data_IF_704003353641
#
_entry.id   IF_704003353641
#
_cell.length_a   1.000
_cell.length_b   1.000
_cell.length_c   1.000
_cell.angle_alpha   90.00
_cell.angle_beta   90.00
_cell.angle_gamma   90.00
#
_symmetry.space_group_name_H-M   'P 1'
#
loop_
_entity.id
_entity.type
_entity.pdbx_description
1 polymer ?
#
# COMPACT_ATOMS: atom_id res chain seq x y z
N UNK A 1 39.73 -3.15 25.98
CA UNK A 1 38.50 -3.97 25.60
C UNK A 1 37.37 -2.72 25.93
N UNK A 2 36.31 -2.16 25.00
CA UNK A 2 35.47 -1.16 25.12
C UNK A 2 34.23 -1.84 25.63
N UNK A 3 33.66 -1.28 27.25
CA UNK A 3 32.21 -1.17 27.68
C UNK A 3 31.45 -0.74 26.76
N UNK A 4 30.11 -2.07 26.29
CA UNK A 4 29.19 -1.73 25.34
C UNK A 4 28.52 -0.59 26.42
N UNK A 5 27.69 0.58 25.89
CA UNK A 5 26.64 1.17 26.25
C UNK A 5 25.31 0.63 26.70
N UNK A 6 25.14 0.48 27.93
CA UNK A 6 24.02 -0.30 28.49
C UNK A 6 22.64 0.79 28.25
N UNK A 7 21.68 0.28 27.17
CA UNK A 7 21.17 1.09 26.68
C UNK A 7 19.71 0.61 27.19
N UNK A 8 19.81 0.25 28.48
CA UNK A 8 18.60 -0.01 29.48
C UNK A 8 17.89 0.84 30.16
N UNK A 9 16.55 1.42 30.00
CA UNK A 9 15.95 2.15 31.23
C UNK A 9 16.19 1.99 32.09
N UNK A 10 17.05 2.64 33.17
CA UNK A 10 17.03 2.17 34.72
C UNK A 10 15.85 3.47 35.12
N UNK A 11 14.50 2.86 35.88
CA UNK A 11 13.41 3.03 36.67
C UNK A 11 14.51 4.25 38.24
N UNK A 12 14.98 3.85 38.43
CA UNK A 12 15.89 4.36 39.48
C UNK A 12 17.23 5.46 39.02
N UNK A 13 17.43 5.18 37.92
CA UNK A 13 18.11 6.90 37.68
C UNK A 13 18.04 7.89 38.69
N UNK A 14 19.00 8.50 39.21
CA UNK A 14 18.89 9.83 40.04
C UNK A 14 18.47 10.96 38.83
N UNK A 15 18.89 10.99 37.71
CA UNK A 15 18.51 11.76 36.56
C UNK A 15 16.70 11.21 36.07
N UNK A 16 16.00 10.32 36.23
CA UNK A 16 14.81 9.81 35.95
C UNK A 16 13.82 11.51 36.65
N UNK A 17 13.77 11.42 37.89
CA UNK A 17 12.97 12.79 38.61
C UNK A 17 13.46 13.81 37.48
N UNK A 18 14.67 13.87 36.59
CA UNK A 18 14.48 15.81 35.61
C UNK A 18 13.32 15.35 34.66
N UNK A 19 13.15 14.40 34.13
CA UNK A 19 12.16 14.52 32.87
C UNK A 19 10.80 14.52 33.54
N UNK A 20 10.28 14.91 34.70
CA UNK A 20 8.97 15.00 35.41
C UNK A 20 8.57 16.44 35.47
N UNK A 21 9.40 17.36 35.08
CA UNK A 21 8.72 19.04 35.33
C UNK A 21 8.98 19.74 34.21
N UNK A 22 8.68 19.12 32.94
CA UNK A 22 7.78 20.04 31.64
C UNK A 22 6.41 19.61 31.21
N UNK A 23 5.44 19.82 32.86
CA UNK A 23 4.18 19.97 31.64
C UNK A 23 3.84 21.15 30.79
N UNK A 24 3.69 20.33 29.77
CA UNK A 24 3.75 21.58 28.46
C UNK A 24 2.21 21.97 28.78
N UNK A 25 2.12 23.45 29.11
CA UNK A 25 0.87 23.97 28.70
C UNK A 25 0.56 23.97 27.47
N UNK A 26 -1.17 23.29 27.56
CA UNK A 26 -1.19 22.92 26.73
C UNK A 26 -2.72 22.93 26.66
N UNK A 27 -3.11 23.65 27.55
CA UNK A 27 -4.21 24.43 27.89
C UNK A 27 -4.96 25.81 26.07
N UNK A 28 -3.62 25.75 25.85
CA UNK A 28 -3.87 27.00 24.31
C UNK A 28 -3.73 26.55 23.31
N UNK A 29 -3.32 25.15 23.51
CA UNK A 29 -3.09 24.59 22.03
C UNK A 29 -4.67 23.80 20.97
N UNK A 30 -4.11 24.68 19.84
CA UNK A 30 -5.72 23.77 19.31
C UNK A 30 -4.82 22.88 18.83
N UNK A 31 -5.45 21.83 19.46
CA UNK A 31 -4.85 20.28 18.76
C UNK A 31 -6.00 19.57 18.31
N UNK A 32 -6.43 20.88 16.77
CA UNK A 32 -6.98 19.94 15.75
C UNK A 32 -6.06 20.85 14.82
N UNK A 33 -5.23 21.58 14.89
CA UNK A 33 -3.56 22.11 13.89
C UNK A 33 -2.90 21.12 14.54
N UNK A 34 -2.36 20.71 13.42
CA UNK A 34 -1.20 19.49 13.56
C UNK A 34 0.22 20.24 13.84
N UNK A 35 0.20 21.74 13.61
CA UNK A 35 1.18 21.81 13.31
C UNK A 35 2.06 22.72 14.46
N UNK A 36 0.91 22.81 15.28
CA UNK A 36 0.71 23.39 16.91
C UNK A 36 1.80 22.49 17.68
N UNK A 37 1.28 21.26 17.60
CA UNK A 37 1.93 19.88 18.27
C UNK A 37 3.16 19.50 17.38
N UNK A 38 3.66 19.66 16.54
CA UNK A 38 4.61 19.60 15.38
C UNK A 38 6.17 20.56 16.17
N UNK A 39 5.45 21.22 15.79
CA UNK A 39 6.21 22.59 16.39
C UNK A 39 7.35 23.12 17.96
N UNK A 40 6.20 21.80 18.90
CA UNK A 40 6.27 21.86 19.86
C UNK A 40 7.40 20.29 20.75
N UNK A 41 7.30 19.73 19.73
CA UNK A 41 8.54 18.53 19.67
C UNK A 41 9.40 18.41 18.73
N UNK A 42 9.40 19.27 18.04
CA UNK A 42 10.83 19.20 16.89
C UNK A 42 10.62 18.65 15.47
N UNK A 43 9.11 18.12 15.97
CA UNK A 43 8.56 17.31 14.54
C UNK A 43 8.80 18.13 12.90
N UNK A 44 8.67 17.44 11.72
CA UNK A 44 8.41 17.88 10.61
C UNK A 44 6.73 18.18 10.48
N UNK A 45 5.97 19.03 9.64
CA UNK A 45 4.95 19.55 9.62
C UNK A 45 4.38 18.35 8.37
N UNK A 46 3.43 17.68 8.85
CA UNK A 46 2.71 16.81 7.83
C UNK A 46 1.87 17.87 7.31
N UNK A 47 2.06 17.52 6.18
CA UNK A 47 1.41 18.24 4.47
C UNK A 47 -0.21 18.08 5.35
N UNK A 48 -0.81 19.17 5.14
CA UNK A 48 -2.09 19.79 5.89
C UNK A 48 -3.12 19.48 4.55
N UNK A 49 -3.89 18.55 3.82
CA UNK A 49 -4.60 18.77 3.02
C UNK A 49 -6.19 19.12 3.34
N UNK A 50 -6.72 19.70 2.46
CA UNK A 50 -8.42 19.70 2.63
C UNK A 50 -8.99 18.84 2.72
N UNK A 51 -10.28 18.79 3.36
CA UNK A 51 -11.68 17.61 3.39
C UNK A 51 -11.76 17.39 1.40
N UNK A 52 -12.28 18.51 1.00
CA UNK A 52 -12.35 18.89 -0.15
C UNK A 52 -11.33 17.80 -1.46
N UNK A 53 -10.18 18.37 -1.11
CA UNK A 53 -9.03 17.71 -1.91
C UNK A 53 -8.43 16.06 -1.68
N UNK A 54 -8.71 15.83 -0.54
CA UNK A 54 -8.94 14.36 0.30
C UNK A 54 -10.09 13.62 -0.78
N UNK A 55 -10.86 14.36 -0.59
CA UNK A 55 -12.37 13.51 -1.49
C UNK A 55 -12.17 13.21 -2.77
N UNK A 56 -11.31 14.02 -3.41
CA UNK A 56 -11.37 14.51 -4.95
C UNK A 56 -10.00 13.39 -5.26
N UNK A 57 -9.09 13.51 -4.55
CA UNK A 57 -8.00 12.63 -4.79
C UNK A 57 -8.37 10.93 -4.62
N UNK A 58 -8.73 10.44 -3.29
CA UNK A 58 -9.75 9.28 -2.41
C UNK A 58 -10.57 8.86 -3.89
N UNK A 59 -11.78 9.60 -4.53
CA UNK A 59 -12.25 9.32 -5.52
C UNK A 59 -11.75 8.52 -6.68
N UNK A 60 -11.19 9.50 -7.38
CA UNK A 60 -10.07 9.27 -8.32
C UNK A 60 -8.95 8.37 -8.40
N UNK A 61 -8.75 8.04 -7.17
CA UNK A 61 -7.58 6.55 -7.48
C UNK A 61 -8.61 5.49 -7.01
N UNK A 62 -9.65 5.54 -6.39
CA UNK A 62 -11.02 4.74 -6.12
C UNK A 62 -11.42 3.88 -7.47
N UNK A 63 -11.64 4.93 -8.57
CA UNK A 63 -12.54 4.98 -9.74
C UNK A 63 -10.96 4.22 -10.48
N UNK A 64 -10.23 4.48 -10.31
CA UNK A 64 -8.44 3.76 -11.29
C UNK A 64 -8.72 2.33 -10.56
N UNK A 65 -8.21 2.21 -9.36
CA UNK A 65 -8.60 0.92 -8.94
C UNK A 65 -9.53 -0.01 -8.78
N UNK A 66 -10.46 0.29 -9.15
CA UNK A 66 -12.15 -0.06 -9.44
C UNK A 66 -11.87 -0.51 -11.04
N UNK A 67 -11.75 -0.05 -11.72
CA UNK A 67 -11.30 0.23 -13.16
C UNK A 67 -10.32 -1.15 -13.21
N UNK A 68 -9.52 -0.93 -13.00
CA UNK A 68 -7.77 -1.49 -13.13
C UNK A 68 -7.81 -2.95 -12.33
N UNK A 69 -8.79 -3.25 -11.47
CA UNK A 69 -8.58 -4.09 -10.67
C UNK A 69 -9.84 -5.31 -11.62
N UNK A 70 -10.95 -4.62 -12.00
CA UNK A 70 -11.83 -5.28 -12.79
C UNK A 70 -11.17 -5.80 -14.34
N UNK A 71 -10.51 -5.33 -14.78
CA UNK A 71 -9.77 -5.54 -15.56
C UNK A 71 -8.51 -6.76 -15.94
N UNK A 72 -8.11 -6.15 -14.76
CA UNK A 72 -6.78 -7.53 -14.01
C UNK A 72 -7.55 -9.01 -13.80
N UNK A 73 -8.94 -9.13 -13.01
CA UNK A 73 -9.68 -9.47 -12.77
C UNK A 73 -10.13 -10.43 -13.91
N UNK A 74 -10.82 -9.84 -15.18
CA UNK A 74 -11.34 -10.08 -16.36
C UNK A 74 -10.44 -10.91 -17.57
N UNK A 75 -9.07 -10.53 -17.05
CA UNK A 75 -7.95 -11.02 -17.52
C UNK A 75 -7.64 -12.04 -16.95
N UNK A 76 -7.50 -12.13 -15.76
CA UNK A 76 -7.32 -13.78 -15.48
C UNK A 76 -8.14 -14.60 -15.15
N UNK A 77 -9.39 -14.20 -15.71
CA UNK A 77 -10.73 -15.10 -15.50
C UNK A 77 -10.54 -16.17 -17.24
N UNK A 78 -9.90 -15.17 -17.58
CA UNK A 78 -10.29 -15.52 -19.54
C UNK A 78 -8.52 -16.39 -19.62
N UNK A 79 -7.35 -15.99 -19.13
CA UNK A 79 -6.17 -15.90 -19.68
C UNK A 79 -5.02 -16.44 -18.65
N UNK A 80 -5.21 -16.58 -17.62
CA UNK A 80 -4.18 -16.88 -16.67
C UNK A 80 -3.81 -18.38 -16.96
N UNK A 81 -4.37 -19.21 -17.32
CA UNK A 81 -3.21 -20.15 -17.61
C UNK A 81 -2.22 -20.18 -18.82
N UNK A 82 -2.88 -19.67 -19.97
CA UNK A 82 -1.74 -18.93 -20.50
C UNK A 82 -0.38 -17.96 -20.21
N UNK A 83 -0.84 -16.92 -19.43
CA UNK A 83 0.00 -15.90 -18.66
C UNK A 83 0.67 -16.77 -18.36
N UNK A 84 0.46 -17.97 -17.32
CA UNK A 84 1.61 -18.59 -16.35
C UNK A 84 2.74 -19.27 -17.39
N UNK A 85 1.70 -20.30 -18.50
CA UNK A 85 2.62 -20.89 -19.47
C UNK A 85 3.82 -19.85 -19.84
N UNK A 86 3.31 -18.75 -20.25
CA UNK A 86 4.31 -17.68 -20.94
C UNK A 86 5.07 -17.28 -20.29
N UNK A 87 5.04 -17.05 -19.49
CA UNK A 87 5.92 -16.09 -18.07
C UNK A 87 6.82 -17.01 -17.98
N UNK A 88 6.51 -18.88 -17.39
CA UNK A 88 7.58 -19.77 -17.03
C UNK A 88 8.53 -19.79 -18.04
N UNK A 89 7.72 -19.74 -19.88
CA UNK A 89 8.81 -20.31 -21.47
C UNK A 89 9.72 -18.98 -20.86
N UNK A 90 9.70 -17.81 -20.95
CA UNK A 90 10.05 -16.47 -20.69
C UNK A 90 11.34 -17.00 -20.27
N UNK A 91 12.90 -16.44 -20.66
CA UNK A 91 14.30 -16.20 -20.18
C UNK A 91 14.49 -15.17 -19.36
N UNK A 92 15.34 -15.31 -18.66
CA UNK A 92 15.26 -13.90 -17.53
C UNK A 92 15.64 -12.52 -17.87
N UNK A 93 16.46 -12.35 -18.79
CA UNK A 93 16.04 -10.91 -19.87
C UNK A 93 14.92 -10.88 -20.46
N UNK A 94 14.10 -11.21 -20.77
CA UNK A 94 12.98 -11.20 -21.06
C UNK A 94 11.99 -11.24 -20.28
N UNK A 95 11.92 -11.14 -18.98
CA UNK A 95 11.30 -11.05 -17.82
C UNK A 95 11.91 -10.08 -17.32
N UNK A 96 12.75 -9.56 -17.18
CA UNK A 96 13.57 -8.48 -16.46
C UNK A 96 13.04 -7.41 -17.67
N UNK A 97 12.55 -7.57 -19.13
CA UNK A 97 12.60 -6.52 -20.36
C UNK A 97 10.84 -6.47 -19.83
N UNK A 98 10.45 -7.35 -19.46
CA UNK A 98 8.82 -7.01 -19.22
C UNK A 98 8.60 -6.30 -18.13
N UNK A 99 9.09 -6.70 -17.08
CA UNK A 99 9.39 -5.90 -15.37
C UNK A 99 9.31 -4.29 -15.84
N UNK A 100 10.52 -4.23 -16.16
CA UNK A 100 11.24 -2.70 -16.51
C UNK A 100 10.63 -1.64 -17.15
N UNK A 101 9.55 -2.84 -17.94
CA UNK A 101 8.79 -1.87 -18.65
C UNK A 101 7.48 -1.39 -18.36
N UNK A 102 7.11 -1.90 -17.24
CA UNK A 102 5.92 -1.69 -16.89
C UNK A 102 6.12 -0.84 -15.14
N UNK A 103 7.10 -1.14 -14.52
CA UNK A 103 7.79 -0.07 -13.45
C UNK A 103 9.70 -0.31 -13.64
N UNK A 104 9.66 1.13 -14.31
CA UNK A 104 10.86 2.11 -14.69
C UNK A 104 11.60 2.25 -13.17
N UNK A 105 13.08 1.58 -13.38
CA UNK A 105 13.88 1.76 -12.30
C UNK A 105 13.42 0.62 -10.85
N UNK A 106 12.69 -0.46 -11.25
CA UNK A 106 12.70 -1.37 -9.96
C UNK A 106 13.29 -2.01 -9.43
N UNK A 107 14.02 -1.67 -7.82
CA UNK A 107 14.76 -2.06 -7.46
C UNK A 107 15.33 -3.44 -7.37
N UNK A 108 16.92 -3.45 -7.57
CA UNK A 108 17.16 -5.15 -7.83
C UNK A 108 17.34 -6.29 -6.90
N UNK A 109 17.25 -5.75 -5.27
CA UNK A 109 16.83 -6.86 -4.72
C UNK A 109 16.16 -6.76 -3.34
N UNK A 110 16.29 -7.54 -2.87
CA UNK A 110 14.82 -7.79 -2.14
C UNK A 110 15.09 -6.76 -0.69
N UNK A 111 13.89 -6.20 -0.67
CA UNK A 111 14.02 -5.57 0.81
C UNK A 111 14.61 -4.49 1.05
N UNK A 112 14.44 -4.02 -0.43
CA UNK A 112 15.05 -2.53 -1.18
C UNK A 112 14.51 -1.47 0.02
N UNK A 113 13.92 -1.53 1.11
CA UNK A 113 13.09 -0.29 1.75
C UNK A 113 14.82 -0.44 3.25
N UNK A 114 14.85 -1.50 3.17
CA UNK A 114 16.11 -1.95 4.00
C UNK A 114 17.43 -1.35 3.63
N UNK A 115 17.53 -1.82 2.31
CA UNK A 115 19.01 -1.31 1.70
C UNK A 115 18.83 0.69 1.62
N UNK A 116 17.87 1.32 1.61
CA UNK A 116 17.47 2.83 1.74
C UNK A 116 18.03 3.21 3.07
N UNK A 117 17.43 2.13 4.29
CA UNK A 117 17.35 2.38 5.39
C UNK A 117 18.61 2.59 5.89
N UNK A 118 19.83 1.35 5.42
CA UNK A 118 20.84 1.47 6.13
C UNK A 118 21.62 2.55 4.90
N UNK A 119 21.52 2.96 3.71
CA UNK A 119 22.47 4.11 3.42
C UNK A 119 22.06 5.34 4.28
N UNK A 120 21.26 5.38 5.03
CA UNK A 120 20.74 7.00 6.23
C UNK A 120 20.14 7.62 4.80
N UNK A 121 19.10 7.16 3.77
CA UNK A 121 18.99 8.10 2.84
C UNK A 121 17.36 8.11 3.00
N UNK A 122 16.87 9.03 3.50
CA UNK A 122 15.24 9.53 3.59
C UNK A 122 14.91 10.21 2.48
N UNK A 123 15.86 10.30 1.46
CA UNK A 123 15.48 11.30 0.19
C UNK A 123 14.30 10.32 -0.40
N UNK A 124 13.48 11.26 -1.33
CA UNK A 124 11.89 11.39 -1.87
C UNK A 124 12.56 10.29 -2.79
N UNK A 125 13.61 9.69 -3.46
CA UNK A 125 14.08 9.19 -4.75
C UNK A 125 14.09 7.65 -3.48
N UNK A 126 13.92 7.66 -2.81
CA UNK A 126 13.57 5.98 -2.43
C UNK A 126 12.56 5.79 -1.80
N UNK A 127 11.73 6.15 -1.92
CA UNK A 127 9.88 6.54 -1.32
C UNK A 127 9.32 5.37 -1.49
N UNK A 128 9.68 5.37 -3.25
CA UNK A 128 9.14 3.66 -3.31
C UNK A 128 9.67 2.46 -3.35
N UNK A 129 10.74 2.23 -2.74
CA UNK A 129 11.47 1.32 -1.94
C UNK A 129 11.10 1.10 -0.85
N UNK A 130 10.39 2.00 -0.42
CA UNK A 130 9.63 1.96 1.72
C UNK A 130 7.89 1.96 1.52
N UNK A 131 7.74 1.92 0.00
CA UNK A 131 5.90 1.96 -0.29
C UNK A 131 5.75 0.18 -0.40
N UNK A 132 6.18 -0.12 -1.81
CA UNK A 132 6.34 -1.61 -2.15
C UNK A 132 7.51 -2.05 -2.33
N UNK A 133 8.02 -2.57 -0.99
CA UNK A 133 9.13 -3.31 -0.53
C UNK A 133 9.56 -5.00 -1.50
N UNK A 134 8.12 -5.62 -1.75
CA UNK A 134 8.43 -6.40 -2.19
C UNK A 134 7.75 -6.32 -3.96
N UNK A 135 8.06 -5.19 -4.30
CA UNK A 135 8.08 -5.03 -5.86
C UNK A 135 9.80 -4.75 -6.32
N UNK A 136 10.25 -6.22 -6.68
CA UNK A 136 11.63 -6.09 -6.92
C UNK A 136 12.09 -6.97 -7.73
N UNK A 137 13.37 -6.80 -8.39
CA UNK A 137 14.11 -7.74 -9.42
C UNK A 137 14.29 -9.20 -8.94
N UNK A 138 15.16 -9.34 -7.62
CA UNK A 138 15.28 -10.18 -7.02
C UNK A 138 14.15 -11.42 -7.03
N UNK A 139 13.08 -11.27 -6.05
CA UNK A 139 11.62 -11.97 -6.34
C UNK A 139 10.42 -12.42 -7.49
N UNK A 140 10.54 -11.01 -8.46
CA UNK A 140 10.15 -10.79 -9.00
C UNK A 140 10.61 -11.93 -10.50
N UNK A 141 11.20 -11.72 -10.75
CA UNK A 141 12.25 -12.50 -11.41
C UNK A 141 12.27 -14.41 -12.14
N UNK A 142 11.79 -14.64 -10.60
CA UNK A 142 11.30 -16.04 -10.31
C UNK A 142 10.29 -16.66 -10.87
N UNK A 143 10.15 -17.46 -11.84
CA UNK A 143 8.72 -18.44 -12.47
C UNK A 143 7.93 -18.56 -11.47
N UNK A 144 7.67 -18.14 -10.24
CA UNK A 144 6.79 -18.49 -9.73
C UNK A 144 5.70 -16.92 -8.97
N UNK A 145 6.71 -16.18 -8.33
CA UNK A 145 5.95 -15.22 -7.30
C UNK A 145 5.26 -14.19 -8.20
N UNK A 146 5.75 -13.64 -9.35
CA UNK A 146 4.53 -12.66 -10.14
C UNK A 146 3.57 -13.56 -10.70
N UNK A 147 3.44 -14.74 -11.54
CA UNK A 147 1.65 -15.49 -11.66
C UNK A 147 1.55 -15.48 -10.26
N UNK A 148 2.17 -15.58 -8.58
CA UNK A 148 0.88 -15.94 -8.03
C UNK A 148 0.94 -14.68 -6.98
N UNK A 149 1.59 -13.13 -7.19
CA UNK A 149 1.18 -12.29 -7.20
C UNK A 149 -0.15 -11.55 -7.88
N UNK A 150 -0.31 -11.86 -9.17
CA UNK A 150 -1.45 -11.63 -10.29
C UNK A 150 -2.40 -12.65 -9.93
N UNK A 151 -2.64 -13.51 -9.21
CA UNK A 151 -3.48 -14.87 -8.73
C UNK A 151 -3.92 -14.17 -7.63
N UNK A 152 -3.26 -13.48 -6.40
CA UNK A 152 -3.70 -13.20 -5.62
C UNK A 152 -4.57 -11.76 -5.74
N UNK A 153 -3.62 -10.90 -6.47
CA UNK A 153 -4.37 -9.17 -6.58
C UNK A 153 -5.63 -9.23 -7.77
N UNK A 154 -5.39 -10.82 -8.47
CA UNK A 154 -6.87 -10.17 -9.49
C UNK A 154 -7.63 -11.54 -8.84
N UNK A 155 -7.80 -12.12 -8.02
CA UNK A 155 -8.75 -12.80 -7.93
C UNK A 155 -9.41 -12.68 -6.35
N UNK A 156 -9.13 -11.49 -5.77
CA UNK A 156 -9.72 -11.00 -4.42
C UNK A 156 -9.73 -9.36 -4.35
N UNK A 157 -10.89 -9.35 -3.73
CA UNK A 157 -10.64 -7.89 -3.47
C UNK A 157 -10.07 -6.58 -3.04
N UNK A 158 -9.68 -5.59 -3.56
CA UNK A 158 -8.71 -4.52 -2.99
C UNK A 158 -9.07 -4.53 -1.40
N UNK A 159 -9.70 -4.09 -1.03
CA UNK A 159 -10.21 -4.39 0.70
C UNK A 159 -9.10 -5.49 1.60
N UNK A 160 -9.39 -6.56 0.61
CA UNK A 160 -8.45 -7.73 1.33
C UNK A 160 -7.21 -7.79 1.63
N UNK A 161 -6.55 -6.99 0.63
CA UNK A 161 -5.45 -6.07 1.14
C UNK A 161 -5.04 -5.12 1.65
N UNK A 162 -5.91 -4.26 2.20
CA UNK A 162 -5.77 -2.94 2.81
C UNK A 162 -5.03 -2.93 3.83
N UNK A 163 -4.93 -3.69 5.22
CA UNK A 163 -4.13 -4.13 5.90
C UNK A 163 -2.60 -3.94 5.56
N UNK A 164 -2.66 -5.32 4.54
CA UNK A 164 -1.10 -5.80 4.77
C UNK A 164 -0.39 -4.93 3.51
N UNK A 165 -1.02 -3.66 2.44
CA UNK A 165 -0.67 -3.01 1.88
C UNK A 165 -0.22 -1.97 2.98
N UNK A 166 -0.66 -1.39 3.79
CA UNK A 166 -0.49 -0.23 4.89
C UNK A 166 0.80 -1.06 5.22
N UNK A 167 0.84 -2.51 6.45
CA UNK A 167 1.68 -3.03 6.84
C UNK A 167 3.11 -3.16 6.08
N UNK A 168 2.75 -3.13 5.02
CA UNK A 168 4.34 -3.28 4.26
C UNK A 168 5.46 -1.68 4.24
N UNK A 169 4.66 -0.83 4.51
CA UNK A 169 4.97 0.28 4.50
C UNK A 169 5.65 0.90 5.46
N UNK A 170 5.05 -0.16 7.18
CA UNK A 170 5.87 0.47 8.16
C UNK A 170 7.73 0.92 8.30
N UNK A 171 8.16 0.05 7.77
CA UNK A 171 9.59 0.86 7.52
C UNK A 171 9.84 2.04 7.15
N UNK A 172 8.91 2.72 6.42
CA UNK A 172 8.94 4.18 5.52
C UNK A 172 8.09 4.41 6.88
N UNK A 173 7.73 4.62 7.23
CA UNK A 173 6.79 5.40 8.09
C UNK A 173 6.89 5.39 9.69
N UNK A 174 8.04 4.42 9.86
CA UNK A 174 8.50 4.35 11.15
C UNK A 174 10.19 4.83 11.25
N UNK A 175 10.47 5.02 10.14
CA UNK A 175 11.93 5.96 9.80
C UNK A 175 11.55 8.00 9.03
N UNK A 176 10.09 7.65 9.17
CA UNK A 176 9.62 9.37 8.52
C UNK A 176 10.27 9.17 7.35
N UNK A 177 10.57 8.15 6.36
CA UNK A 177 10.47 8.55 5.00
C UNK A 177 9.47 7.74 4.14
N UNK A 178 8.10 8.02 4.58
CA UNK A 178 7.02 7.83 3.94
C UNK A 178 5.47 8.81 5.07
N UNK A 179 5.21 9.42 4.66
CA UNK A 179 5.18 10.57 5.98
C UNK A 179 3.50 10.53 5.35
N UNK A 180 2.62 10.56 6.55
CA UNK A 180 1.02 10.33 6.58
C UNK A 180 0.42 11.50 6.17
N UNK A 181 -0.77 12.03 5.35
CA UNK A 181 -0.98 13.25 5.99
C UNK A 181 -2.41 13.18 6.94
N UNK A 182 -2.25 14.58 7.53
CA UNK A 182 -3.35 14.77 8.77
C UNK A 182 -4.14 15.44 8.32
N UNK A 183 -5.34 14.71 8.75
CA UNK A 183 -7.25 15.41 8.98
C UNK A 183 -7.98 14.72 9.98
N UNK A 184 -7.44 15.38 10.97
CA UNK A 184 -8.97 15.47 11.80
C UNK A 184 -9.86 14.93 11.59
N UNK A 185 -10.98 14.50 12.79
CA UNK A 185 -12.50 14.31 12.58
C UNK A 185 -13.15 13.56 11.16
N UNK A 186 -12.22 13.05 10.58
CA UNK A 186 -12.65 12.09 9.17
C UNK A 186 -12.45 10.71 9.46
N UNK A 187 -13.02 9.89 9.10
CA UNK A 187 -12.35 8.39 9.07
C UNK A 187 -12.79 7.82 7.28
N UNK A 188 -11.51 7.23 6.97
CA UNK A 188 -11.59 7.19 5.57
C UNK A 188 -12.19 5.34 5.25
N UNK A 189 -12.97 4.79 4.35
CA UNK A 189 -13.38 3.50 4.46
C UNK A 189 -13.05 2.66 3.60
N UNK A 190 -11.62 2.13 3.88
CA UNK A 190 -11.10 0.85 3.38
C UNK A 190 -11.62 -0.28 3.37
N UNK A 191 -12.46 -1.03 4.36
CA UNK A 191 -13.40 -2.44 4.12
C UNK A 191 -14.75 -2.16 3.65
N UNK A 192 -15.33 -3.25 3.02
CA UNK A 192 -15.98 -3.53 2.02
C UNK A 192 -17.52 -4.58 3.33
N UNK A 193 -17.43 -3.58 4.09
CA UNK A 193 -18.72 -3.44 5.55
C UNK A 193 -20.40 -4.11 4.24
N UNK A 194 -19.65 -3.37 3.16
CA UNK A 194 -21.78 -3.79 2.57
C UNK A 194 -21.46 -4.27 0.98
N UNK A 195 -20.72 -5.03 0.65
CA UNK A 195 -20.47 -5.72 -0.59
C UNK A 195 -20.28 -4.70 -2.31
N UNK A 196 -20.25 -3.80 -1.66
CA UNK A 196 -20.04 -2.15 -2.31
C UNK A 196 -19.00 -1.47 -2.53
N UNK A 197 -18.07 -1.91 -4.32
CA UNK A 197 -16.63 -1.45 -4.40
C UNK A 197 -16.91 0.36 -4.42
N UNK A 198 -18.19 0.84 -4.40
CA UNK A 198 -18.68 2.13 -4.56
C UNK A 198 -17.89 2.98 -3.26
N UNK A 199 -18.31 2.81 -2.42
CA UNK A 199 -17.63 3.24 -1.14
C UNK A 199 -16.08 2.78 -0.82
N UNK A 200 -15.53 2.64 -1.62
CA UNK A 200 -13.86 1.73 -1.46
C UNK A 200 -13.30 3.61 -1.13
N UNK A 201 -12.75 3.92 -0.19
CA UNK A 201 -11.99 5.11 -0.09
C UNK A 201 -12.73 6.26 0.17
N UNK A 202 -14.30 6.27 0.41
CA UNK A 202 -14.74 7.45 0.78
C UNK A 202 -14.54 8.23 1.75
N UNK A 203 -14.36 9.27 1.92
CA UNK A 203 -14.16 9.70 3.11
C UNK A 203 -15.34 10.22 3.83
N UNK A 204 -15.08 9.83 5.26
CA UNK A 204 -16.85 10.47 5.80
C UNK A 204 -16.32 11.48 7.07
N UNK A 205 -17.12 12.47 7.08
CA UNK A 205 -17.20 13.35 8.67
C UNK A 205 -17.55 12.89 9.44
N UNK A 206 -17.39 12.55 10.98
CA UNK A 206 -17.43 12.30 12.43
C UNK A 206 -19.04 12.72 12.31
N UNK A 207 -19.55 14.22 12.05
CA UNK A 207 -20.14 14.81 12.47
C UNK A 207 -21.38 14.49 11.21
N UNK A 208 -21.21 14.20 9.85
CA UNK A 208 -22.07 13.57 8.98
C UNK A 208 -22.55 11.92 9.38
N UNK A 209 -21.61 11.37 10.39
CA UNK A 209 -21.94 10.32 10.45
C UNK A 209 -21.17 9.47 12.23
N UNK A 210 -21.78 9.55 13.40
CA UNK A 210 -21.73 9.37 14.75
C UNK A 210 -20.57 7.91 14.62
N UNK A 211 -20.82 6.94 13.40
CA UNK A 211 -20.49 5.99 13.68
C UNK A 211 -19.15 5.73 13.22
N UNK A 212 -18.86 6.91 12.29
CA UNK A 212 -17.27 7.08 11.85
C UNK A 212 -15.91 6.76 12.60
N UNK A 213 -16.63 7.62 13.52
CA UNK A 213 -15.22 7.66 14.95
C UNK A 213 -15.16 6.08 15.77
N UNK A 214 -16.39 5.84 15.29
CA UNK A 214 -16.00 4.03 16.50
C UNK A 214 -15.94 3.25 15.55
N UNK A 215 -15.63 3.50 14.09
CA UNK A 215 -14.87 2.41 12.91
C UNK A 215 -13.40 2.72 13.10
N UNK A 216 -13.43 4.27 12.80
CA UNK A 216 -12.02 4.36 13.28
C UNK A 216 -10.89 3.87 14.73
N UNK A 217 -11.79 4.32 15.53
CA UNK A 217 -11.10 4.08 16.77
C UNK A 217 -11.08 2.18 17.27
N UNK A 218 -12.05 1.47 16.78
CA UNK A 218 -11.73 -0.32 16.57
C UNK A 218 -11.60 -0.68 15.54
N UNK A 219 -10.63 0.15 15.14
CA UNK A 219 -9.84 -0.25 13.62
C UNK A 219 -10.69 -1.05 12.23
N UNK A 220 -12.01 -0.70 12.48
CA UNK A 220 -12.56 -1.63 11.52
C UNK A 220 -12.20 -0.97 9.76
N UNK A 221 -11.80 0.68 9.95
CA UNK A 221 -11.86 1.59 8.89
C UNK A 221 -10.41 2.36 9.26
N UNK A 222 -10.03 3.53 8.79
CA UNK A 222 -8.86 3.97 9.01
C UNK A 222 -9.17 5.32 8.67
N UNK A 223 -7.96 6.05 9.21
CA UNK A 223 -7.42 7.25 9.21
C UNK A 223 -7.30 8.42 7.17
N UNK A 224 -7.17 8.97 7.09
CA UNK A 224 -7.15 9.32 6.16
C UNK A 224 -6.18 9.47 5.52
N UNK A 225 -5.05 9.32 6.14
CA UNK A 225 -3.76 9.57 5.59
C UNK A 225 -3.41 7.98 5.36
N UNK A 226 -3.90 7.44 6.17
CA UNK A 226 -3.72 5.30 6.00
C UNK A 226 -4.32 5.19 4.76
N UNK A 227 -5.50 5.61 4.55
CA UNK A 227 -6.58 5.49 3.35
C UNK A 227 -5.90 6.08 2.18
N UNK A 228 -5.29 7.21 1.62
CA UNK A 228 -4.41 7.46 0.96
C UNK A 228 -3.67 6.74 0.33
N UNK A 229 -3.06 6.50 1.66
CA UNK A 229 -1.57 5.76 1.14
C UNK A 229 -1.62 4.37 0.52
N UNK A 230 -2.94 3.57 1.06
CA UNK A 230 -3.55 2.33 0.67
C UNK A 230 -3.75 2.55 -0.82
N UNK A 231 -4.44 3.70 -1.31
CA UNK A 231 -4.85 3.67 -2.85
C UNK A 231 -3.94 3.90 -3.25
N UNK A 232 -3.32 4.70 -3.04
CA UNK A 232 -2.04 4.97 -3.74
C UNK A 232 -1.38 3.96 -4.45
N UNK A 233 -0.90 2.98 -2.92
CA UNK A 233 -0.39 1.37 -3.12
C UNK A 233 -0.89 0.87 -3.88
N UNK A 234 -2.46 0.59 -4.01
CA UNK A 234 -3.22 -0.29 -4.59
C UNK A 234 -3.29 -0.01 -6.25
N UNK A 235 -3.51 0.91 -6.72
CA UNK A 235 -3.77 1.69 -7.82
C UNK A 235 -2.65 1.99 -8.51
N UNK A 236 -0.94 1.93 -7.80
CA UNK A 236 0.25 1.47 -8.69
C UNK A 236 0.75 0.37 -9.03
N UNK A 237 0.13 -0.63 -8.03
CA UNK A 237 0.15 -2.08 -7.87
C UNK A 237 -0.43 -2.59 -9.03
N UNK A 238 -1.86 -2.43 -9.05
CA UNK A 238 -2.66 -2.85 -9.87
C UNK A 238 -1.91 -2.47 -11.27
N UNK A 239 -2.38 -1.78 -11.39
CA UNK A 239 -1.64 -0.29 -13.02
C UNK A 239 -0.36 -1.59 -13.46
N UNK A 240 0.62 -1.85 -12.72
CA UNK A 240 1.91 -2.72 -12.83
C UNK A 240 1.37 -3.73 -13.55
N UNK A 241 0.51 -4.81 -12.87
CA UNK A 241 0.04 -6.08 -13.67
C UNK A 241 -1.25 -6.24 -14.18
N UNK A 242 -1.29 -5.51 -14.63
CA UNK A 242 -2.34 -5.05 -15.99
C UNK A 242 -1.59 -4.78 -17.01
N UNK A 243 -0.72 -3.80 -16.81
CA UNK A 243 0.80 -4.18 -18.22
C UNK A 243 1.24 -5.17 -18.22
N UNK A 244 2.40 -5.86 -16.84
CA UNK A 244 2.80 -6.95 -17.27
C UNK A 244 1.91 -7.85 -18.09
N UNK A 245 0.85 -8.09 -17.79
CA UNK A 245 0.07 -9.06 -18.27
C UNK A 245 -0.87 -8.66 -19.91
N UNK A 246 -0.94 -7.15 -20.18
CA UNK A 246 -1.02 -7.03 -21.69
C UNK A 246 0.35 -7.35 -22.52
N UNK A 247 1.66 -7.15 -22.05
CA UNK A 247 2.95 -7.67 -22.32
C UNK A 247 3.08 -9.18 -22.79
N UNK A 248 2.39 -9.60 -21.80
CA UNK A 248 2.46 -11.05 -21.86
C UNK A 248 1.42 -12.04 -22.97
N UNK A 249 0.80 -10.83 -23.30
CA UNK A 249 -0.42 -11.15 -24.36
C UNK A 249 -0.51 -10.42 -25.56
N UNK A 250 1.11 -10.16 -25.56
CA UNK A 250 0.94 -8.96 -26.58
C UNK A 250 0.27 -9.25 -28.45
N UNK A 251 0.09 -10.85 -28.46
CA UNK A 251 -0.86 -11.34 -29.36
C UNK A 251 -1.98 -11.05 -29.61
N UNK A 252 -2.54 -10.89 -28.52
CA UNK A 252 -4.24 -10.75 -28.48
C UNK A 252 -4.49 -9.31 -28.16
N UNK A 253 -5.47 -8.68 -28.96
CA UNK A 253 -5.55 -7.25 -29.36
C UNK A 253 -6.32 -6.48 -27.70
N UNK A 254 -5.58 -5.56 -27.67
CA UNK A 254 -6.23 -4.97 -25.94
C UNK A 254 -8.24 -5.34 -25.77
N UNK A 255 -8.17 -4.21 -27.12
CA UNK A 255 -9.92 -4.49 -26.54
C UNK A 255 -10.36 -5.98 -27.18
N UNK A 256 -9.80 -6.78 -27.04
CA UNK A 256 -10.77 -8.10 -26.87
C UNK A 256 -10.25 -9.32 -25.70
N UNK A 257 -9.31 -8.36 -25.03
CA UNK A 257 -8.39 -9.31 -23.87
C UNK A 257 -9.37 -9.62 -22.94
N UNK A 258 -10.33 -8.80 -22.34
CA UNK A 258 -11.23 -8.99 -21.47
C UNK A 258 -12.89 -9.23 -22.22
N UNK A 259 -12.93 -9.09 -23.62
CA UNK A 259 -14.10 -9.41 -24.28
C UNK A 259 -14.48 -10.74 -23.82
N UNK A 260 -15.92 -11.10 -24.29
CA UNK A 260 -16.65 -12.70 -24.32
C UNK A 260 -16.05 -13.40 -25.83
N UNK A 261 -15.17 -13.10 -26.49
CA UNK A 261 -14.42 -13.99 -27.31
C UNK A 261 -13.64 -15.05 -26.75
N UNK A 262 -13.36 -14.66 -25.47
CA UNK A 262 -12.14 -15.64 -24.71
C UNK A 262 -13.23 -16.38 -23.52
N UNK A 263 -13.37 -18.09 -23.27
CA UNK A 263 -14.16 -17.95 -22.17
C UNK A 263 -14.04 -17.95 -20.72
N UNK A 264 -14.66 -17.60 -20.15
CA UNK A 264 -13.90 -17.61 -18.87
C UNK A 264 -14.04 -19.04 -18.30
N UNK A 265 -12.80 -19.16 -17.60
CA UNK A 265 -11.96 -20.49 -16.65
C UNK A 265 -12.53 -20.33 -15.49
N UNK A 266 -13.65 -20.87 -15.11
CA UNK A 266 -13.91 -20.73 -13.43
C UNK A 266 -12.91 -21.44 -12.96
N UNK A 267 -11.20 -21.17 -12.12
CA UNK A 267 -10.78 -22.54 -11.12
C UNK A 267 -11.31 -23.53 -11.15
N UNK A 268 -11.29 -24.76 -11.13
CA UNK A 268 -11.22 -25.56 -10.27
C UNK A 268 -11.07 -25.48 -9.24
N UNK A 269 -12.30 -26.00 -7.67
CA UNK A 269 -11.83 -25.79 -6.41
C UNK A 269 -10.16 -26.94 -6.91
N UNK A 270 -9.09 -26.58 -5.76
CA UNK A 270 -8.30 -27.93 -5.75
C UNK A 270 -8.70 -28.75 -5.00
N UNK A 271 -8.67 -30.16 -5.37
CA UNK A 271 -9.90 -31.35 -4.97
C UNK A 271 -8.91 -31.71 -3.80
N UNK A 272 -9.87 -31.51 -2.61
CA UNK A 272 -9.19 -31.49 -1.51
C UNK A 272 -9.12 -33.12 -1.25
N UNK A 273 -8.36 -34.15 -2.48
CA UNK A 273 -7.71 -35.61 -2.09
C UNK A 273 -6.22 -35.14 -2.57
N UNK A 274 -5.46 -35.53 -1.66
CA UNK A 274 -4.10 -35.81 -1.64
C UNK A 274 -3.64 -35.87 0.00
N UNK A 275 -4.36 -36.97 1.31
CA UNK A 275 -3.07 -37.47 1.61
C UNK A 275 -4.31 -38.08 3.03
#
# INVERSE_FOLDING_TARGET
MALRANNQFDYFDPDAGTYADHSLDTGSMDRSDPRTFSKSIGGFISEVMSPGNIRREAAARSDKISITYQTLHEILQRHEALIRKRWTKKTRQQRLKILLSAWPNMPAMHRPDFQAFAGHNKSIKYRDSYIWPYINLEDLLTTKTLPMLLNSRGRHHPSNFAGVDFDATKMGRVSNAVELIFLDNHTMIMDDLTENIKDYGKLVAWSENPDAFEWMTKQKQCIPGEGLLILEIQERLLTFLVQCCTQLLHDIPESTLTSDSFPVYRNRPLNPKVR
#
